data_IF_846324642817
#
_entry.id   IF_846324642817
#
_cell.length_a   1.000
_cell.length_b   1.000
_cell.length_c   1.000
_cell.angle_alpha   90.00
_cell.angle_beta   90.00
_cell.angle_gamma   90.00
#
_symmetry.space_group_name_H-M   'P 1'
#
loop_
_entity.id
_entity.type
_entity.pdbx_description
1 polymer ?
#
# COMPACT_ATOMS: atom_id res chain seq x y z
N UNK A 1 -20.39 -12.09 3.96
CA UNK A 1 -19.66 -11.65 2.34
C UNK A 1 -18.90 -10.17 3.42
N UNK A 2 -18.04 -10.35 3.49
CA UNK A 2 -17.09 -9.70 3.80
C UNK A 2 -16.47 -8.50 2.55
N UNK A 3 -16.89 -7.30 2.55
CA UNK A 3 -16.01 -6.50 1.84
C UNK A 3 -14.45 -6.52 1.85
N UNK A 4 -13.96 -6.88 0.90
CA UNK A 4 -12.34 -6.71 0.63
C UNK A 4 -11.96 -5.35 0.09
N UNK A 5 -10.26 -5.01 0.10
CA UNK A 5 -10.06 -3.93 -0.95
C UNK A 5 -9.70 -4.05 -2.19
N UNK A 6 -9.53 -5.39 -2.40
CA UNK A 6 -9.75 -6.01 -4.02
C UNK A 6 -11.17 -5.76 -4.62
N UNK A 7 -12.37 -5.37 -3.76
CA UNK A 7 -13.51 -5.38 -4.82
C UNK A 7 -13.25 -4.03 -5.37
N UNK A 8 -12.12 -2.97 -4.74
CA UNK A 8 -12.74 -1.68 -4.76
C UNK A 8 -11.00 -1.51 -5.91
N UNK A 9 -10.89 -1.80 -7.11
CA UNK A 9 -9.68 -1.73 -7.45
C UNK A 9 -8.88 -0.19 -7.41
N UNK A 10 -9.28 0.90 -7.69
CA UNK A 10 -9.07 1.96 -8.05
C UNK A 10 -9.07 2.20 -6.46
N UNK A 11 -8.77 2.29 -5.08
CA UNK A 11 -8.95 2.45 -3.76
C UNK A 11 -7.84 1.49 -3.89
N UNK A 12 -7.62 0.35 -4.56
CA UNK A 12 -6.43 -0.58 -3.97
C UNK A 12 -5.07 0.45 -4.98
N UNK A 13 -5.43 0.87 -5.73
CA UNK A 13 -4.32 1.75 -6.71
C UNK A 13 -3.89 2.85 -6.18
N UNK A 14 -4.77 3.67 -5.57
CA UNK A 14 -4.48 4.50 -4.46
C UNK A 14 -4.02 4.41 -3.12
N UNK A 15 -4.15 3.32 -2.82
CA UNK A 15 -3.43 3.61 -1.49
C UNK A 15 -2.40 3.11 -1.70
N UNK A 16 -1.97 2.08 -2.78
CA UNK A 16 -0.27 1.29 -3.32
C UNK A 16 0.77 2.87 -3.78
N UNK A 17 -0.17 3.28 -4.03
CA UNK A 17 0.85 4.92 -4.60
C UNK A 17 1.16 5.95 -3.70
N UNK A 18 0.05 5.74 -2.03
CA UNK A 18 0.28 6.88 -1.59
C UNK A 18 0.86 6.02 -0.86
N UNK A 19 0.90 4.55 -0.04
CA UNK A 19 2.02 4.11 0.69
C UNK A 19 3.71 4.41 0.29
N UNK A 20 3.92 3.85 -1.47
CA UNK A 20 4.67 4.73 -2.24
C UNK A 20 5.52 5.91 -1.75
N UNK A 21 4.42 6.81 -2.20
CA UNK A 21 4.64 8.34 -1.61
C UNK A 21 5.04 8.21 0.01
N UNK A 22 4.40 8.22 1.33
CA UNK A 22 4.53 8.20 2.06
C UNK A 22 6.41 7.68 2.75
N UNK A 23 6.44 6.15 2.14
CA UNK A 23 7.69 5.08 2.12
C UNK A 23 8.41 6.24 1.56
N UNK A 24 8.84 6.98 0.28
CA UNK A 24 9.72 7.94 0.14
C UNK A 24 10.12 9.35 0.44
N UNK A 25 8.62 9.53 1.35
CA UNK A 25 9.06 11.14 2.41
C UNK A 25 10.09 10.66 3.45
N UNK A 26 9.97 9.55 4.14
CA UNK A 26 10.51 8.94 5.45
C UNK A 26 12.11 8.41 5.16
N UNK A 27 12.05 7.77 4.32
CA UNK A 27 13.74 7.26 3.67
C UNK A 27 15.06 8.08 3.67
N UNK A 28 14.86 9.37 3.54
CA UNK A 28 15.77 10.34 3.76
C UNK A 28 16.13 10.50 5.53
N UNK A 29 14.58 9.79 6.23
CA UNK A 29 14.66 9.75 7.85
C UNK A 29 15.54 9.06 8.45
N UNK A 30 16.25 7.94 7.79
CA UNK A 30 16.80 7.13 7.86
C UNK A 30 15.72 5.62 8.26
N UNK A 31 14.15 5.99 7.84
CA UNK A 31 13.29 4.77 8.04
C UNK A 31 12.64 3.94 6.47
N UNK A 32 12.97 2.90 6.81
CA UNK A 32 13.04 1.63 5.55
C UNK A 32 11.54 1.37 5.56
N UNK A 33 10.32 1.48 5.27
CA UNK A 33 9.35 0.23 5.50
C UNK A 33 9.57 -0.78 4.13
N UNK A 34 8.91 -1.58 4.78
CA UNK A 34 8.85 -2.73 4.27
C UNK A 34 8.08 -2.77 2.81
N UNK A 35 8.61 -3.82 1.57
CA UNK A 35 7.65 -3.55 0.76
C UNK A 35 6.17 -3.80 0.73
N UNK A 36 5.27 -2.98 0.09
CA UNK A 36 3.56 -3.45 0.53
C UNK A 36 3.07 -4.48 0.23
N UNK A 37 3.58 -5.84 0.92
CA UNK A 37 2.93 -6.92 0.75
C UNK A 37 1.21 -7.31 1.14
N UNK A 38 0.93 -6.11 2.05
CA UNK A 38 -0.51 -5.90 1.93
C UNK A 38 -1.67 -5.88 1.32
N UNK A 39 -0.94 -5.61 -0.26
CA UNK A 39 -1.76 -5.22 -1.60
C UNK A 39 -2.07 -6.43 -2.22
N UNK A 40 -1.16 -7.44 -1.48
CA UNK A 40 -0.97 -8.92 -2.47
C UNK A 40 -1.55 -10.35 -1.95
N UNK A 41 -1.85 -10.42 -0.66
CA UNK A 41 -2.19 -11.20 0.35
C UNK A 41 -3.42 -11.63 0.49
N UNK A 42 -4.62 -11.49 -0.33
CA UNK A 42 -5.83 -11.82 -0.83
C UNK A 42 -6.07 -12.41 -1.72
N UNK A 43 -5.82 -13.24 -2.85
CA UNK A 43 -5.33 -13.76 -4.02
C UNK A 43 -5.86 -15.49 -3.51
#
# INVERSE_FOLDING_TARGET
MGLAITDFPMLADFLHVWGLAVADFFRPMGIDFPPANWSLGSI
#
